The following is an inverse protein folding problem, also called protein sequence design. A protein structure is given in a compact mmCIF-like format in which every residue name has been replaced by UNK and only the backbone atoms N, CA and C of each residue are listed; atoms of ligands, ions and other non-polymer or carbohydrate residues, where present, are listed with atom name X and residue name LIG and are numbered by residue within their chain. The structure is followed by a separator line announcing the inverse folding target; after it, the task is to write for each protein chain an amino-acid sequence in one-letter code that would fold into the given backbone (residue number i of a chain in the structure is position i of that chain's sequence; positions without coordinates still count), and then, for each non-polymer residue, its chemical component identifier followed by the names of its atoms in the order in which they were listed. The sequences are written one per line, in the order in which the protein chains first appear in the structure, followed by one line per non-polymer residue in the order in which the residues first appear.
data_IF_083512308311
#
_entry.id   IF_083512308311
#
_cell.length_a   1.000
_cell.length_b   1.000
_cell.length_c   1.000
_cell.angle_alpha   90.00
_cell.angle_beta   90.00
_cell.angle_gamma   90.00
#
_symmetry.space_group_name_H-M   'P 1'
#
loop_
_entity.id
_entity.type
_entity.pdbx_description
1 polymer ?
#
# COMPACT_ATOMS: atom_id res chain seq x y z
N UNK A 1 6.78 -5.40 22.59
CA UNK A 1 6.30 -3.57 22.09
C UNK A 1 6.25 -3.84 20.63
N UNK A 2 4.52 -3.81 20.59
CA UNK A 2 4.45 -3.55 19.12
C UNK A 2 5.67 -2.95 18.03
N UNK A 3 5.81 -3.47 16.94
CA UNK A 3 6.38 -2.29 15.83
C UNK A 3 5.54 -0.90 15.30
N UNK A 4 4.10 -1.30 15.76
CA UNK A 4 2.98 0.32 15.21
C UNK A 4 3.60 1.29 16.62
N UNK A 5 3.60 1.01 17.64
CA UNK A 5 3.47 2.02 19.08
C UNK A 5 4.08 3.33 18.98
N UNK A 6 5.01 3.15 17.89
CA UNK A 6 5.56 4.77 17.69
C UNK A 6 5.33 6.00 16.57
N UNK A 7 3.31 5.56 16.00
CA UNK A 7 3.06 6.68 15.47
C UNK A 7 2.54 7.76 16.42
N UNK A 8 2.47 7.27 17.62
CA UNK A 8 1.20 7.91 18.53
C UNK A 8 2.10 8.35 20.01
N UNK A 9 3.31 9.37 19.65
CA UNK A 9 3.97 10.18 20.80
C UNK A 9 3.51 11.59 20.57
N UNK A 10 2.66 12.62 21.50
CA UNK A 10 2.73 13.77 21.35
C UNK A 10 3.24 14.46 21.82
N UNK A 11 4.59 14.43 21.33
CA UNK A 11 5.58 15.27 21.87
C UNK A 11 4.94 16.76 21.72
N UNK A 12 4.77 17.50 22.86
CA UNK A 12 4.49 19.10 22.71
C UNK A 12 5.86 19.67 23.04
N UNK A 13 6.53 20.27 22.29
CA UNK A 13 7.53 21.49 22.65
C UNK A 13 6.99 22.79 21.52
N UNK A 14 6.97 23.74 22.42
CA UNK A 14 6.32 25.00 21.47
C UNK A 14 7.76 25.72 21.28
N UNK A 15 8.50 26.17 20.01
CA UNK A 15 8.51 27.44 19.69
C UNK A 15 9.99 28.08 19.82
N UNK A 16 11.12 28.77 18.94
CA UNK A 16 10.29 29.26 17.81
C UNK A 16 11.22 29.34 17.02
N UNK A 17 11.33 29.69 15.73
CA UNK A 17 11.51 30.42 14.15
C UNK A 17 12.51 29.92 14.05
N UNK A 18 12.92 29.28 13.13
CA UNK A 18 14.06 29.49 11.79
C UNK A 18 13.27 29.08 10.37
N UNK A 19 13.74 30.06 9.73
CA UNK A 19 13.70 30.24 8.51
C UNK A 19 13.64 28.60 7.68
N UNK A 20 12.62 28.78 6.78
CA UNK A 20 12.05 28.34 5.67
C UNK A 20 13.31 27.75 4.76
N UNK A 21 13.04 26.32 4.51
CA UNK A 21 14.53 26.10 3.54
C UNK A 21 13.94 26.30 2.39
N UNK A 22 14.78 27.49 1.68
CA UNK A 22 14.85 27.69 0.48
C UNK A 22 14.78 26.29 -0.62
N UNK A 23 13.56 26.75 -1.41
CA UNK A 23 12.49 25.48 -2.44
C UNK A 23 13.49 25.44 -3.35
N UNK A 24 14.35 24.26 -3.14
CA UNK A 24 15.56 23.81 -4.17
C UNK A 24 15.09 23.77 -5.30
N UNK A 25 14.82 23.92 -6.86
CA UNK A 25 14.43 23.25 -8.09
C UNK A 25 14.08 21.84 -8.16
N UNK A 26 12.77 21.19 -7.70
CA UNK A 26 13.14 20.03 -7.98
C UNK A 26 13.63 19.44 -9.21
N UNK A 27 14.20 18.16 -9.31
CA UNK A 27 14.75 17.42 -10.14
C UNK A 27 13.34 17.13 -10.74
N UNK A 28 13.09 17.75 -12.30
CA UNK A 28 11.97 16.82 -12.84
C UNK A 28 12.09 15.74 -12.82
N UNK A 29 11.32 14.75 -12.46
CA UNK A 29 11.04 13.61 -13.02
C UNK A 29 11.27 13.47 -14.09
N UNK A 30 12.54 13.10 -15.03
CA UNK A 30 12.73 13.19 -16.56
C UNK A 30 11.34 11.64 -17.59
N UNK A 31 10.33 12.12 -17.33
CA UNK A 31 9.11 11.72 -17.89
C UNK A 31 9.21 11.84 -19.71
N UNK A 32 10.20 10.12 -19.91
CA UNK A 32 10.60 10.17 -21.28
C UNK A 32 9.38 9.82 -22.03
N UNK A 33 7.87 9.59 -21.32
CA UNK A 33 6.69 9.27 -21.82
C UNK A 33 5.99 10.56 -22.18
N UNK A 34 6.23 10.98 -23.60
CA UNK A 34 5.23 11.98 -24.35
C UNK A 34 4.48 11.50 -24.97
N UNK A 35 3.04 12.34 -24.85
CA UNK A 35 2.90 13.75 -25.27
C UNK A 35 2.25 14.72 -23.97
N UNK A 36 1.82 15.92 -24.83
CA UNK A 36 1.43 17.16 -23.77
C UNK A 36 0.88 17.16 -22.01
N UNK A 37 1.59 18.08 -21.19
CA UNK A 37 1.61 18.04 -20.28
C UNK A 37 -0.02 18.17 -20.05
N UNK A 38 -1.24 18.67 -21.06
CA UNK A 38 -2.60 18.69 -20.75
C UNK A 38 -3.09 17.00 -20.44
N UNK A 39 -2.65 16.38 -20.86
CA UNK A 39 -3.05 14.84 -21.02
C UNK A 39 -2.66 14.32 -19.79
N UNK A 40 -1.93 14.07 -18.86
CA UNK A 40 -1.48 13.69 -17.47
C UNK A 40 -2.56 13.41 -16.34
N UNK A 41 -2.80 12.07 -16.29
CA UNK A 41 -3.74 11.88 -15.59
C UNK A 41 -3.48 12.20 -13.61
N UNK A 42 -4.31 13.05 -13.06
CA UNK A 42 -4.08 13.75 -11.66
C UNK A 42 -4.57 12.62 -10.74
N UNK A 43 -4.54 11.02 -11.05
CA UNK A 43 -5.74 10.09 -10.21
C UNK A 43 -6.53 11.07 -9.41
N UNK A 44 -7.42 11.91 -9.66
CA UNK A 44 -8.27 12.51 -9.65
C UNK A 44 -9.76 12.61 -9.90
N UNK A 45 -10.71 12.22 -9.57
CA UNK A 45 -11.98 11.89 -9.72
C UNK A 45 -13.25 12.72 -9.57
N UNK A 46 -14.17 13.31 -10.26
CA UNK A 46 -15.07 13.67 -9.51
C UNK A 46 -16.44 13.64 -9.66
N UNK A 47 -17.50 13.53 -8.36
CA UNK A 47 -18.83 12.87 -8.56
C UNK A 47 -19.25 13.88 -8.98
N UNK A 48 -20.05 14.81 -9.88
CA UNK A 48 -20.69 15.67 -9.87
C UNK A 48 -21.94 16.17 -8.89
N UNK A 49 -21.67 16.65 -7.92
CA UNK A 49 -23.20 17.53 -7.24
C UNK A 49 -22.62 18.50 -6.52
N UNK A 50 -23.82 19.02 -5.51
CA UNK A 50 -23.18 20.20 -4.72
C UNK A 50 -23.22 20.22 -3.03
N UNK A 51 -22.30 20.18 -2.52
CA UNK A 51 -20.94 20.60 -2.45
C UNK A 51 -20.45 18.89 -3.08
N UNK A 52 -19.36 19.36 -4.31
CA UNK A 52 -18.36 18.58 -4.83
C UNK A 52 -18.04 16.79 -3.88
N UNK A 53 -17.71 16.12 -4.64
CA UNK A 53 -16.77 14.85 -3.70
C UNK A 53 -16.14 14.51 -4.89
N UNK A 54 -15.13 13.77 -4.14
CA UNK A 54 -13.99 13.42 -4.78
C UNK A 54 -13.14 12.37 -4.74
N UNK A 55 -12.41 11.50 -5.73
CA UNK A 55 -12.20 10.33 -5.46
C UNK A 55 -10.25 10.35 -5.81
N UNK A 56 -9.43 10.32 -4.88
CA UNK A 56 -8.12 10.01 -5.08
C UNK A 56 -7.42 8.99 -5.07
N UNK A 57 -6.48 8.65 -6.35
CA UNK A 57 -5.59 7.34 -6.01
C UNK A 57 -4.70 7.27 -5.71
N UNK A 58 -4.43 6.84 -4.43
CA UNK A 58 -3.10 6.66 -3.67
C UNK A 58 -2.26 5.54 -4.19
N UNK A 59 -1.29 5.45 -3.70
CA UNK A 59 0.04 4.08 -3.93
C UNK A 59 0.57 3.93 -2.53
N UNK A 60 0.76 2.86 -2.28
CA UNK A 60 1.85 2.33 -0.97
C UNK A 60 3.42 2.50 -0.82
N UNK A 61 3.71 3.90 -1.24
CA UNK A 61 4.80 4.23 -1.20
C UNK A 61 5.46 5.25 -0.11
N UNK A 62 6.67 5.67 0.57
CA UNK A 62 6.67 6.80 0.74
C UNK A 62 6.16 7.97 0.44
N UNK A 63 5.48 8.72 1.21
CA UNK A 63 4.92 9.99 0.63
C UNK A 63 6.17 11.31 0.16
N UNK A 64 7.00 11.28 0.55
CA UNK A 64 8.09 11.97 -0.05
C UNK A 64 8.79 11.96 -1.27
N UNK A 65 7.98 10.64 -1.79
CA UNK A 65 8.42 10.42 -3.43
C UNK A 65 7.69 10.37 -4.19
N UNK A 66 6.60 11.01 -4.11
CA UNK A 66 5.46 11.27 -4.55
C UNK A 66 4.73 12.29 -5.20
N UNK A 67 4.17 13.20 -3.25
CA UNK A 67 3.52 13.97 -2.82
C UNK A 67 4.16 14.73 -3.62
N UNK A 68 5.13 15.66 -3.84
CA UNK A 68 5.89 17.13 -5.30
C UNK A 68 5.24 16.54 -6.30
N UNK A 69 4.95 15.52 -6.78
CA UNK A 69 4.35 15.15 -8.03
C UNK A 69 2.55 14.99 -8.29
N UNK A 70 2.28 15.31 -7.12
CA UNK A 70 0.51 14.79 -7.65
C UNK A 70 0.73 16.52 -8.08
N UNK A 71 -0.50 16.46 -8.78
CA UNK A 71 -1.05 17.68 -9.34
C UNK A 71 -1.68 18.90 -8.22
N UNK A 72 -1.68 19.72 -8.30
CA UNK A 72 -1.93 20.89 -7.48
C UNK A 72 -3.66 20.89 -7.32
N UNK A 73 -4.43 20.09 -8.18
CA UNK A 73 -6.15 20.24 -8.63
C UNK A 73 -6.25 19.09 -7.08
N UNK A 74 -5.46 18.50 -7.31
CA UNK A 74 -5.58 17.10 -6.35
C UNK A 74 -5.29 16.93 -4.29
N UNK A 75 -4.36 18.52 -4.49
CA UNK A 75 -4.22 18.63 -3.40
C UNK A 75 -4.98 20.26 -2.94
N UNK A 76 -6.17 20.79 -3.61
CA UNK A 76 -6.88 21.95 -3.50
C UNK A 76 -8.30 20.58 -3.46
N UNK A 77 -8.62 20.22 -3.62
CA UNK A 77 -9.52 18.79 -3.56
C UNK A 77 -9.41 18.87 -2.08
N UNK A 78 -8.40 18.09 -1.83
CA UNK A 78 -8.10 17.75 -0.79
C UNK A 78 -8.48 18.82 0.29
N UNK A 79 -7.38 19.85 0.28
CA UNK A 79 -7.78 21.05 0.90
C UNK A 79 -9.40 21.51 1.09
N UNK A 80 -10.36 21.64 0.21
CA UNK A 80 -11.32 22.38 0.52
C UNK A 80 -12.08 20.96 0.50
N UNK A 81 -12.25 19.74 1.09
CA UNK A 81 -13.14 18.68 1.51
C UNK A 81 -12.79 18.56 3.22
N UNK A 82 -13.82 19.45 3.81
CA UNK A 82 -14.23 19.43 5.33
C UNK A 82 -14.36 17.56 5.89
N UNK A 83 -14.66 16.70 5.13
CA UNK A 83 -14.76 15.48 5.48
C UNK A 83 -14.14 14.15 4.42
N UNK A 84 -13.05 13.49 4.82
CA UNK A 84 -12.26 12.84 4.46
C UNK A 84 -12.12 11.35 4.92
N UNK A 85 -12.26 10.21 3.67
CA UNK A 85 -12.71 8.82 3.88
C UNK A 85 -11.21 8.06 3.59
N UNK A 86 -10.46 7.08 4.30
CA UNK A 86 -9.65 6.41 3.99
C UNK A 86 -10.13 5.25 3.63
N UNK A 87 -9.48 3.68 3.20
CA UNK A 87 -9.82 2.79 3.14
C UNK A 87 -9.99 1.73 4.97
N UNK A 88 -8.57 2.36 5.63
CA UNK A 88 -8.53 1.90 7.29
C UNK A 88 -8.26 3.38 7.45
N UNK A 89 -8.63 3.22 8.51
CA UNK A 89 -7.99 4.43 10.00
C UNK A 89 -6.75 3.64 10.32
N UNK A 90 -5.89 3.94 9.81
CA UNK A 90 -4.50 3.66 10.16
C UNK A 90 -4.64 4.58 11.53
N UNK A 91 -4.77 6.17 11.71
CA UNK A 91 -4.38 6.46 13.01
C UNK A 91 -4.70 6.00 14.80
N UNK A 92 -6.04 5.02 14.01
CA UNK A 92 -6.22 4.44 15.17
C UNK A 92 -5.68 3.25 16.13
N UNK A 93 -5.84 3.28 17.40
CA UNK A 93 -4.54 1.91 17.67
C UNK A 93 -5.40 1.02 18.06
N UNK A 94 -6.73 0.75 17.61
CA UNK A 94 -7.87 -0.33 17.75
C UNK A 94 -7.42 -0.87 16.46
N UNK A 95 -7.29 -0.58 15.64
CA UNK A 95 -7.17 -0.96 13.96
C UNK A 95 -6.26 -1.61 13.53
N UNK A 96 -5.07 -0.75 14.57
CA UNK A 96 -3.41 -1.15 14.12
C UNK A 96 -3.61 -2.64 15.28
N UNK A 97 -3.73 -2.53 16.09
CA UNK A 97 -3.84 -3.68 16.88
C UNK A 97 -4.55 -4.59 16.54
N UNK A 98 -5.44 -4.72 15.67
CA UNK A 98 -6.39 -5.58 15.50
C UNK A 98 -6.04 -6.44 14.04
N UNK A 99 -5.44 -5.69 13.08
CA UNK A 99 -4.44 -5.77 12.16
C UNK A 99 -3.16 -6.74 12.58
N UNK A 100 -2.57 -6.26 13.67
CA UNK A 100 -1.07 -7.23 14.24
C UNK A 100 -1.97 -8.13 14.45
N UNK A 101 -3.06 -8.52 14.91
CA UNK A 101 -4.19 -10.35 15.40
C UNK A 101 -4.04 -10.85 14.66
N UNK A 102 -4.11 -9.89 13.37
CA UNK A 102 -4.96 -11.00 12.23
C UNK A 102 -3.85 -11.85 11.25
N UNK A 103 -2.29 -11.35 11.93
CA UNK A 103 -1.35 -11.87 11.35
C UNK A 103 -0.84 -13.06 12.32
N UNK A 104 -1.45 -13.29 13.11
CA UNK A 104 -1.13 -14.21 13.84
C UNK A 104 -1.58 -15.57 13.83
N UNK A 105 -0.65 -16.64 14.10
CA UNK A 105 -1.55 -18.29 13.95
C UNK A 105 -1.68 -17.76 15.38
N UNK A 106 -3.29 -19.28 15.78
CA UNK A 106 -3.78 -19.13 16.64
C UNK A 106 -3.14 -19.56 18.18
N UNK A 107 -3.50 -19.14 19.25
CA UNK A 107 -2.77 -19.34 20.45
C UNK A 107 -1.60 -20.88 21.08
N UNK A 108 -1.06 -21.05 21.30
CA UNK A 108 -0.20 -22.66 21.24
C UNK A 108 -0.16 -23.05 19.52
N UNK A 109 -0.18 -22.61 19.00
CA UNK A 109 0.67 -22.86 17.40
C UNK A 109 1.95 -21.95 17.07
N UNK A 110 2.65 -22.95 16.34
CA UNK A 110 4.28 -22.15 16.20
C UNK A 110 4.34 -22.33 14.65
N UNK A 111 4.62 -21.58 13.78
CA UNK A 111 5.19 -21.59 12.14
C UNK A 111 6.30 -23.12 11.93
N UNK A 112 6.92 -23.42 13.10
CA UNK A 112 7.56 -25.11 12.57
C UNK A 112 7.18 -26.37 12.49
N UNK A 113 5.74 -26.01 13.49
CA UNK A 113 4.69 -27.19 13.17
C UNK A 113 3.50 -27.17 12.24
N UNK A 114 3.96 -25.84 11.67
CA UNK A 114 2.72 -25.98 10.42
C UNK A 114 3.62 -25.88 8.92
N UNK A 115 4.81 -25.53 9.01
CA UNK A 115 5.83 -25.67 7.56
C UNK A 115 6.25 -26.50 7.53
N UNK A 116 6.49 -27.40 5.95
CA UNK A 116 7.05 -28.37 5.81
C UNK A 116 8.66 -28.13 6.34
N UNK A 117 9.60 -28.87 7.36
CA UNK A 117 10.72 -28.51 7.55
C UNK A 117 11.85 -27.75 6.23
N UNK A 118 12.01 -28.41 5.12
CA UNK A 118 12.41 -27.69 4.16
C UNK A 118 12.37 -25.86 3.78
N UNK A 119 11.00 -25.71 3.52
CA UNK A 119 10.26 -24.26 3.85
C UNK A 119 11.09 -23.81 5.05
N UNK A 120 10.65 -24.19 6.31
CA UNK A 120 11.20 -23.16 7.66
C UNK A 120 12.77 -23.00 7.66
N UNK A 121 13.39 -24.28 7.11
CA UNK A 121 14.93 -23.94 7.31
C UNK A 121 14.69 -23.06 5.99
N UNK A 122 14.72 -22.68 4.99
CA UNK A 122 15.04 -21.49 3.86
C UNK A 122 14.33 -20.53 4.50
N UNK A 123 13.53 -20.38 5.49
CA UNK A 123 13.28 -18.75 5.77
C UNK A 123 13.94 -18.41 6.67
N UNK A 124 13.99 -19.50 7.77
CA UNK A 124 15.10 -19.32 8.87
C UNK A 124 16.50 -18.27 7.85
N UNK A 125 16.99 -18.99 7.33
CA UNK A 125 18.50 -19.17 6.74
C UNK A 125 18.13 -17.75 5.90
N UNK A 126 17.16 -17.34 5.11
CA UNK A 126 17.03 -16.08 4.94
C UNK A 126 17.25 -14.51 5.60
N UNK A 127 16.07 -15.03 6.53
CA UNK A 127 15.55 -13.83 7.73
C UNK A 127 17.22 -13.89 8.77
N UNK A 128 18.27 -14.80 8.70
CA UNK A 128 19.46 -14.48 8.82
C UNK A 128 20.10 -13.81 7.79
N UNK A 129 20.38 -13.83 7.03
CA UNK A 129 20.70 -12.94 5.74
C UNK A 129 20.47 -11.49 5.52
N UNK A 130 19.40 -11.39 5.74
CA UNK A 130 18.05 -10.35 5.79
C UNK A 130 18.87 -9.35 6.76
N UNK A 131 18.89 -10.30 8.56
CA UNK A 131 19.67 -9.51 9.32
C UNK A 131 20.75 -9.14 9.06
N UNK A 132 22.08 -9.77 8.62
CA UNK A 132 22.80 -9.57 8.42
C UNK A 132 23.19 -8.22 7.56
N UNK A 133 22.48 -7.70 7.05
CA UNK A 133 22.46 -7.48 5.47
C UNK A 133 22.26 -5.72 6.08
N UNK A 134 21.11 -5.86 6.94
CA UNK A 134 20.40 -4.27 7.20
C UNK A 134 21.35 -3.43 7.72
N UNK A 135 22.54 -3.35 8.32
CA UNK A 135 23.56 -2.57 8.59
C UNK A 135 23.45 -1.72 7.42
N UNK A 136 23.90 -2.49 6.51
CA UNK A 136 24.19 -1.98 4.63
C UNK A 136 23.10 -1.31 4.42
N UNK A 137 22.00 -1.73 4.11
CA UNK A 137 20.52 -0.91 3.75
C UNK A 137 20.35 0.07 4.70
N UNK A 138 20.29 -0.08 5.84
CA UNK A 138 19.89 1.38 6.71
C UNK A 138 20.77 2.64 5.85
N UNK A 139 20.09 3.79 6.09
CA UNK A 139 20.25 5.35 5.62
C UNK A 139 21.58 5.78 6.96
N UNK A 140 21.96 6.72 6.56
CA UNK A 140 22.71 7.48 7.49
C UNK A 140 21.17 8.40 8.58
N UNK A 141 19.75 8.81 7.81
CA UNK A 141 18.67 9.74 8.26
C UNK A 141 18.58 8.66 9.37
N UNK A 142 18.28 7.75 9.14
CA UNK A 142 17.59 6.45 10.20
C UNK A 142 19.06 6.01 11.38
N UNK A 143 19.83 6.14 10.86
CA UNK A 143 20.78 6.14 12.44
C UNK A 143 21.30 7.46 13.35
N UNK A 144 20.50 8.63 12.08
CA UNK A 144 20.98 9.70 13.11
C UNK A 144 19.32 10.27 14.13
N UNK A 145 18.30 9.55 13.76
CA UNK A 145 17.42 9.54 14.51
C UNK A 145 17.18 8.15 15.25
N UNK A 146 18.80 7.54 15.87
CA UNK A 146 18.35 6.41 16.63
C UNK A 146 18.04 5.30 16.37
N UNK A 147 18.03 4.98 15.07
CA UNK A 147 17.15 3.73 14.47
C UNK A 147 18.62 2.76 14.74
N UNK A 148 18.69 1.53 15.02
CA UNK A 148 19.90 0.34 15.02
C UNK A 148 19.61 -0.49 14.13
N UNK A 149 20.29 -1.28 13.76
CA UNK A 149 19.73 -2.71 12.60
C UNK A 149 19.07 -4.05 13.78
N UNK A 150 19.65 -4.02 14.61
CA UNK A 150 18.53 -4.82 15.40
C UNK A 150 17.79 -4.66 15.82
N UNK A 151 17.19 -3.22 16.02
CA UNK A 151 15.89 -2.92 16.66
C UNK A 151 15.00 -2.94 14.83
N UNK A 152 15.74 -2.14 14.22
CA UNK A 152 14.50 -2.26 13.25
C UNK A 152 14.50 -3.45 12.38
N UNK A 153 15.90 -4.28 11.95
CA UNK A 153 14.90 -5.76 12.25
C UNK A 153 13.74 -6.79 13.05
N UNK A 154 14.12 -6.54 14.29
CA UNK A 154 13.04 -6.98 15.23
C UNK A 154 11.67 -6.10 15.30
N UNK A 155 11.55 -4.91 14.66
CA UNK A 155 10.39 -4.37 14.04
C UNK A 155 9.56 -4.80 13.00
N UNK A 156 10.55 -5.56 12.10
CA UNK A 156 9.68 -5.51 10.74
C UNK A 156 9.31 -7.61 10.85
N UNK A 157 11.02 -8.07 11.53
CA UNK A 157 10.68 -9.68 11.59
C UNK A 157 10.75 -9.87 13.06
N UNK A 158 9.92 -9.02 13.85
CA UNK A 158 9.37 -9.70 15.38
C UNK A 158 8.51 -10.44 15.38
N UNK A 159 8.62 -11.98 16.21
CA UNK A 159 7.62 -12.98 16.23
C UNK A 159 7.25 -13.39 14.95
N UNK A 160 7.91 -13.52 14.34
CA UNK A 160 7.56 -14.20 12.92
C UNK A 160 7.17 -15.81 13.03
N UNK A 161 8.28 -16.47 14.16
CA UNK A 161 7.27 -17.78 14.29
C UNK A 161 5.99 -17.78 14.53
N UNK A 162 5.54 -16.89 14.81
CA UNK A 162 3.92 -16.87 15.28
C UNK A 162 3.21 -16.16 13.91
N UNK A 163 3.54 -15.88 12.98
CA UNK A 163 2.87 -15.14 12.05
C UNK A 163 2.22 -16.30 11.43
N UNK A 164 0.91 -16.62 10.94
CA UNK A 164 0.60 -17.13 9.59
C UNK A 164 1.47 -16.98 8.66
N UNK A 165 1.45 -18.54 7.52
CA UNK A 165 2.73 -18.55 6.45
C UNK A 165 2.39 -17.32 5.51
N UNK A 166 1.19 -17.14 4.98
CA UNK A 166 0.51 -15.85 3.59
C UNK A 166 1.55 -14.80 4.71
N UNK A 167 1.37 -14.08 5.12
CA UNK A 167 1.81 -12.86 6.12
C UNK A 167 3.42 -13.18 6.22
N UNK A 168 3.85 -14.14 6.49
CA UNK A 168 5.70 -14.58 6.18
C UNK A 168 6.18 -14.09 4.87
N UNK A 169 5.43 -14.79 3.53
CA UNK A 169 5.45 -14.48 2.58
C UNK A 169 5.18 -13.11 1.77
N UNK A 170 4.39 -12.33 2.65
CA UNK A 170 4.14 -11.06 2.43
C UNK A 170 5.39 -10.13 2.94
N UNK A 171 5.70 -10.56 4.15
CA UNK A 171 6.89 -9.59 5.16
C UNK A 171 8.40 -10.33 4.42
N UNK A 172 8.22 -11.34 3.86
CA UNK A 172 9.54 -11.55 3.10
C UNK A 172 10.15 -11.04 1.53
N UNK A 173 8.60 -10.46 0.79
CA UNK A 173 8.64 -9.40 -0.05
C UNK A 173 9.26 -8.20 0.05
N UNK A 174 8.83 -8.12 1.39
CA UNK A 174 8.86 -6.52 1.62
C UNK A 174 10.47 -6.22 2.77
N UNK A 175 10.87 -7.60 2.90
CA UNK A 175 12.45 -7.45 3.40
C UNK A 175 13.34 -7.05 2.16
N UNK A 176 13.15 -6.13 1.49
CA UNK A 176 14.16 -5.64 1.33
C UNK A 176 14.87 -4.32 0.93
N UNK A 177 16.49 -4.06 0.50
CA UNK A 177 17.27 -2.59 0.56
C UNK A 177 15.84 -1.42 0.25
N UNK A 178 15.57 -1.55 -0.72
CA UNK A 178 14.97 -0.27 -1.02
C UNK A 178 13.42 0.51 -0.27
N UNK A 179 12.50 -1.00 0.42
CA UNK A 179 11.68 -0.84 1.55
C UNK A 179 12.56 -0.27 2.93
N UNK A 180 13.65 -1.44 2.77
CA UNK A 180 14.60 -0.79 4.24
C UNK A 180 14.71 0.63 4.73
N UNK A 181 15.37 1.36 3.49
CA UNK A 181 15.89 2.66 2.99
C UNK A 181 14.87 3.64 3.61
N UNK A 182 13.41 3.28 3.45
CA UNK A 182 12.02 3.59 3.32
C UNK A 182 11.18 4.00 4.67
N UNK A 183 12.12 3.14 5.21
CA UNK A 183 11.29 2.91 6.84
C UNK A 183 11.65 3.95 7.56
N UNK A 184 10.31 4.26 8.55
CA UNK A 184 10.32 5.58 9.18
C UNK A 184 9.98 7.03 8.90
N UNK A 185 9.85 6.60 7.43
CA UNK A 185 8.79 7.57 6.42
C UNK A 185 7.54 6.96 6.14
N UNK A 186 6.16 7.76 6.58
CA UNK A 186 4.77 7.87 6.22
C UNK A 186 4.53 7.27 4.98
N UNK A 187 4.03 6.36 4.52
CA UNK A 187 3.25 6.01 3.22
C UNK A 187 2.52 7.13 2.87
N UNK A 188 2.04 7.36 1.77
CA UNK A 188 0.57 8.59 1.03
C UNK A 188 -0.28 8.20 1.70
N UNK A 189 -1.04 6.91 1.98
CA UNK A 189 -2.35 7.01 2.60
C UNK A 189 -1.90 7.31 3.71
N UNK A 190 -1.06 7.09 4.60
CA UNK A 190 -0.74 7.39 6.09
C UNK A 190 -0.60 8.85 6.26
N UNK A 191 -0.12 9.60 5.44
CA UNK A 191 0.43 10.74 5.42
C UNK A 191 -0.93 11.66 5.19
N UNK A 192 -1.68 11.28 4.02
CA UNK A 192 -2.85 11.95 4.19
C UNK A 192 -4.08 11.75 5.23
N UNK A 193 -3.89 10.53 5.91
CA UNK A 193 -4.74 10.59 7.07
C UNK A 193 -4.24 11.31 8.15
N UNK A 194 -2.80 11.33 8.10
CA UNK A 194 -1.87 12.38 9.45
C UNK A 194 -2.32 13.87 9.33
N UNK A 195 -2.10 14.23 7.92
CA UNK A 195 -2.47 15.59 7.54
C UNK A 195 -3.75 16.18 7.73
N UNK A 196 -4.70 15.35 7.27
CA UNK A 196 -6.46 15.35 7.66
C UNK A 196 -6.67 15.58 9.31
N UNK A 197 -5.89 14.51 10.08
CA UNK A 197 -6.52 15.35 11.19
C UNK A 197 -5.60 16.34 12.10
N UNK A 198 -4.50 17.07 11.50
CA UNK A 198 -3.64 17.84 11.25
C UNK A 198 -4.87 19.30 10.64
N UNK A 199 -5.33 19.22 10.14
CA UNK A 199 -6.25 20.19 9.35
C UNK A 199 -7.48 20.23 10.21
N UNK A 200 -7.50 19.68 11.23
CA UNK A 200 -8.88 19.16 11.69
C UNK A 200 -10.07 18.65 10.78
N UNK A 201 -9.84 18.23 9.95
CA UNK A 201 -10.82 17.86 8.86
C UNK A 201 -11.27 16.71 9.71
N UNK A 202 -12.81 16.12 9.30
CA UNK A 202 -13.58 15.05 9.89
C UNK A 202 -13.10 13.75 8.66
N UNK A 203 -12.38 12.43 9.93
CA UNK A 203 -11.76 11.26 9.24
C UNK A 203 -13.05 10.30 9.48
N UNK A 204 -12.99 9.53 8.39
CA UNK A 204 -13.73 8.21 8.25
C UNK A 204 -12.55 6.85 7.67
N UNK A 205 -13.13 5.78 7.95
CA UNK A 205 -12.80 4.57 7.15
C UNK A 205 -14.11 3.91 6.33
N UNK A 206 -13.70 2.99 5.28
CA UNK A 206 -14.43 2.95 4.07
C UNK A 206 -14.56 1.20 4.88
N UNK A 207 -13.69 0.89 4.98
CA UNK A 207 -13.94 -0.94 5.35
C UNK A 207 -13.08 -1.07 6.97
N UNK A 208 -13.35 -2.21 7.19
CA UNK A 208 -12.85 -3.09 8.41
C UNK A 208 -12.05 -3.67 8.58
N UNK A 209 -11.29 -4.16 9.52
CA UNK A 209 -9.81 -4.79 9.54
C UNK A 209 -10.24 -5.99 8.99
N UNK A 210 -10.97 -6.62 9.59
CA UNK A 210 -11.68 -8.20 8.82
C UNK A 210 -12.10 -8.14 7.69
N UNK A 211 -12.50 -7.32 6.40
CA UNK A 211 -12.22 -7.10 5.26
C UNK A 211 -10.97 -7.28 4.28
N UNK A 212 -9.87 -6.84 5.24
CA UNK A 212 -8.26 -6.94 4.81
C UNK A 212 -7.84 -8.10 5.13
N UNK A 213 -7.92 -8.29 6.22
CA UNK A 213 -7.41 -9.74 6.88
C UNK A 213 -7.65 -11.39 6.31
N UNK A 214 -9.11 -11.25 6.06
CA UNK A 214 -10.01 -12.31 5.94
C UNK A 214 -8.93 -12.92 4.23
N UNK A 215 -9.50 -12.11 2.83
CA UNK A 215 -9.23 -12.42 2.12
C UNK A 215 -7.58 -13.15 1.96
N UNK A 216 -6.76 -12.50 2.73
CA UNK A 216 -5.36 -12.93 2.78
C UNK A 216 -4.99 -14.29 3.56
N UNK A 217 -6.00 -14.79 4.78
CA UNK A 217 -6.32 -16.10 5.78
C UNK A 217 -7.58 -16.76 4.52
N UNK A 218 -7.45 -16.51 3.98
CA UNK A 218 -9.01 -17.55 3.35
C UNK A 218 -8.04 -18.66 2.28
N UNK A 219 -7.08 -18.34 1.69
CA UNK A 219 -6.48 -19.15 1.09
C UNK A 219 -6.12 -20.55 1.45
N UNK A 220 -6.07 -21.69 0.90
CA UNK A 220 -6.23 -23.15 1.65
C UNK A 220 -4.30 -23.21 1.73
N UNK A 221 -4.25 -24.09 2.57
CA UNK A 221 -2.74 -24.45 3.11
C UNK A 221 -1.88 -24.41 1.46
N UNK A 222 -2.14 -25.72 1.16
CA UNK A 222 -1.47 -25.99 -0.09
C UNK A 222 -0.91 -24.65 -1.23
N UNK A 223 -1.84 -23.76 -1.33
CA UNK A 223 -1.92 -22.60 -1.75
C UNK A 223 -0.80 -21.62 -1.23
N UNK A 224 -0.57 -21.88 0.13
CA UNK A 224 0.12 -20.88 0.82
C UNK A 224 1.55 -21.41 0.90
N UNK A 225 1.65 -22.72 0.85
CA UNK A 225 2.90 -23.03 0.84
C UNK A 225 3.46 -22.99 -0.30
N UNK A 226 2.99 -23.42 -1.40
CA UNK A 226 3.42 -23.28 -2.73
C UNK A 226 4.03 -21.51 -2.50
N UNK A 227 2.85 -20.70 -2.19
CA UNK A 227 3.06 -19.15 -2.21
C UNK A 227 4.40 -19.23 -1.90
N UNK A 228 4.72 -19.23 -0.70
CA UNK A 228 5.63 -19.00 0.23
C UNK A 228 7.04 -20.04 -0.10
N UNK A 229 6.93 -20.96 -0.67
CA UNK A 229 7.91 -21.70 -1.45
C UNK A 229 8.51 -20.85 -2.59
N UNK A 230 7.60 -20.09 -3.28
CA UNK A 230 8.43 -19.81 -5.18
C UNK A 230 8.73 -18.21 -4.38
N UNK A 231 8.24 -17.43 -3.07
CA UNK A 231 8.50 -16.48 -2.61
C UNK A 231 9.99 -16.43 -2.47
N UNK A 232 10.34 -17.48 -1.67
CA UNK A 232 11.45 -18.39 -0.80
C UNK A 232 12.79 -17.99 -2.33
N UNK A 233 12.37 -18.69 -3.24
CA UNK A 233 12.70 -19.24 -4.48
C UNK A 233 13.51 -18.10 -5.23
N UNK A 234 12.18 -16.57 -5.30
CA UNK A 234 12.62 -15.41 -5.99
C UNK A 234 13.64 -15.52 -5.18
N UNK A 235 13.65 -14.79 -3.75
CA UNK A 235 14.54 -14.52 -3.22
C UNK A 235 15.91 -14.61 -3.51
N UNK A 236 15.81 -16.27 -3.12
CA UNK A 236 17.13 -16.75 -3.24
C UNK A 236 17.75 -16.49 -5.00
N UNK A 237 16.92 -16.67 -5.86
CA UNK A 237 17.64 -16.39 -7.02
C UNK A 237 17.94 -14.81 -7.56
N UNK A 238 17.54 -14.03 -6.83
CA UNK A 238 17.68 -12.74 -6.87
C UNK A 238 19.11 -12.24 -6.22
N UNK A 239 19.17 -13.00 -5.10
CA UNK A 239 20.14 -13.12 -4.60
C UNK A 239 21.72 -13.52 -5.20
N UNK A 240 21.28 -14.75 -5.55
CA UNK A 240 22.65 -15.36 -6.36
C UNK A 240 22.76 -14.56 -7.43
N UNK A 241 21.43 -13.52 -8.03
CA UNK A 241 22.09 -12.56 -9.68
C UNK A 241 21.43 -13.02 -10.64
N UNK A 242 20.63 -14.05 -10.54
CA UNK A 242 19.77 -15.06 -11.43
C UNK A 242 18.79 -14.52 -11.78
N UNK A 243 18.20 -13.79 -11.29
CA UNK A 243 16.80 -13.22 -11.63
C UNK A 243 16.93 -11.62 -11.32
N UNK A 244 15.92 -11.44 -12.73
CA UNK A 244 15.91 -9.36 -12.58
C UNK A 244 14.18 -9.68 -12.62
N UNK A 245 13.56 -8.83 -11.67
CA UNK A 245 12.51 -8.76 -11.54
C UNK A 245 11.85 -7.63 -12.53
N UNK A 246 10.93 -8.05 -13.75
CA UNK A 246 10.41 -7.23 -14.64
C UNK A 246 9.49 -6.00 -14.01
N UNK A 247 8.76 -5.63 -12.90
CA UNK A 247 8.83 -4.25 -12.21
C UNK A 247 8.71 -4.39 -11.37
N UNK A 248 9.15 -2.79 -10.29
CA UNK A 248 9.63 -3.03 -9.59
C UNK A 248 8.85 -1.59 -8.73
N UNK A 249 9.18 -1.71 -7.31
CA UNK A 249 8.33 0.08 -7.01
C UNK A 249 9.18 0.99 -7.14
N UNK A 250 10.21 0.97 -7.50
CA UNK A 250 10.33 2.11 -8.58
C UNK A 250 9.74 2.80 -10.04
N UNK A 251 9.34 1.71 -10.12
CA UNK A 251 8.92 1.57 -11.93
C UNK A 251 7.16 1.86 -11.45
N UNK A 252 6.57 1.60 -10.52
CA UNK A 252 5.53 2.00 -9.99
C UNK A 252 5.53 3.98 -9.55
N UNK A 253 6.47 3.94 -8.96
CA UNK A 253 6.91 5.74 -8.57
C UNK A 253 7.07 6.35 -9.48
N UNK A 254 7.66 5.74 -10.47
CA UNK A 254 7.63 6.66 -11.80
C UNK A 254 6.69 6.99 -12.65
N UNK A 255 6.09 5.40 -12.77
CA UNK A 255 4.64 5.66 -13.58
C UNK A 255 3.42 6.27 -13.28
N UNK A 256 3.56 6.86 -11.73
CA UNK A 256 3.04 7.55 -10.82
C UNK A 256 3.00 9.06 -11.31
N UNK A 257 4.22 9.14 -10.91
CA UNK A 257 4.95 10.56 -10.99
C UNK A 257 4.87 11.34 -12.24
N UNK A 258 4.56 10.61 -13.38
CA UNK A 258 4.38 10.60 -14.53
C UNK A 258 2.89 10.75 -15.56
N UNK A 259 2.13 10.41 -14.35
CA UNK A 259 0.44 10.68 -14.38
C UNK A 259 0.22 9.57 -15.52
N UNK A 260 1.25 7.94 -15.49
CA UNK A 260 0.68 7.32 -16.22
C UNK A 260 -0.34 5.89 -15.64
N UNK A 261 -1.39 5.41 -16.22
CA UNK A 261 -2.68 4.87 -16.24
C UNK A 261 -2.66 3.29 -16.54
N UNK A 262 -1.60 2.85 -16.27
CA UNK A 262 -1.45 1.37 -17.11
C UNK A 262 -1.97 0.63 -15.50
N UNK A 263 -2.95 -0.15 -15.82
CA UNK A 263 -4.10 -0.72 -14.96
C UNK A 263 -3.33 -2.04 -14.40
N UNK A 264 -2.30 -2.68 -15.43
CA UNK A 264 -1.29 -3.65 -14.81
C UNK A 264 -0.46 -3.61 -13.72
N UNK A 265 0.14 -1.94 -13.82
CA UNK A 265 0.79 -1.70 -12.36
C UNK A 265 0.38 -1.41 -11.55
N UNK A 266 -0.79 -1.08 -11.38
CA UNK A 266 -1.59 -1.30 -10.02
C UNK A 266 -2.67 -1.51 -9.51
N UNK A 267 -2.70 -3.08 -10.33
CA UNK A 267 -3.51 -4.00 -10.13
C UNK A 267 -2.34 -4.95 -8.96
N UNK A 268 -1.11 -4.52 -8.91
CA UNK A 268 -0.22 -4.87 -8.29
C UNK A 268 -0.14 -4.76 -7.12
N UNK A 269 -0.02 -3.26 -7.25
CA UNK A 269 0.35 -2.22 -6.00
C UNK A 269 -1.31 -2.67 -4.96
N UNK A 270 -1.91 -2.94 -5.61
CA UNK A 270 -3.53 -3.08 -4.87
C UNK A 270 -3.70 -4.22 -4.07
N UNK A 271 -3.38 -5.52 -4.68
CA UNK A 271 -3.53 -6.75 -4.20
C UNK A 271 -2.33 -6.96 -3.02
N UNK A 272 -1.11 -6.26 -3.26
CA UNK A 272 -0.19 -6.45 -2.57
C UNK A 272 0.54 -7.71 -2.34
N UNK A 273 0.18 -8.59 -3.58
CA UNK A 273 0.46 -10.05 -3.67
C UNK A 273 1.80 -10.30 -4.67
N UNK A 274 3.01 -11.08 -4.55
CA UNK A 274 3.32 -11.21 -5.45
C UNK A 274 2.63 -11.89 -6.91
N UNK A 275 3.02 -11.62 -8.41
CA UNK A 275 2.84 -12.13 -9.47
C UNK A 275 3.76 -13.61 -9.49
N UNK A 276 3.05 -14.57 -9.41
CA UNK A 276 4.01 -15.69 -9.49
C UNK A 276 3.74 -16.11 -11.34
N UNK A 277 3.06 -15.87 -12.25
CA UNK A 277 2.64 -15.84 -13.67
C UNK A 277 4.05 -15.85 -14.18
N UNK A 278 5.26 -15.45 -13.95
CA UNK A 278 6.18 -15.26 -14.89
C UNK A 278 7.61 -15.96 -14.69
N UNK A 279 7.21 -16.86 -13.90
CA UNK A 279 8.50 -18.24 -13.66
C UNK A 279 8.39 -19.38 -14.28
N UNK A 280 9.06 -19.70 -14.64
CA UNK A 280 9.12 -20.84 -15.74
C UNK A 280 8.96 -22.49 -15.01
N UNK A 281 7.45 -21.95 -14.51
CA UNK A 281 6.79 -22.86 -13.43
C UNK A 281 6.12 -24.18 -14.23
N UNK A 282 6.48 -25.60 -13.68
CA UNK A 282 5.38 -26.62 -14.48
C UNK A 282 3.99 -26.39 -14.60
N UNK A 283 3.50 -27.36 -15.40
CA UNK A 283 2.06 -27.11 -15.56
C UNK A 283 1.01 -26.93 -14.43
N UNK A 284 1.61 -27.98 -13.18
CA UNK A 284 0.15 -28.21 -12.71
C UNK A 284 0.99 -26.61 -11.37
N UNK A 285 2.04 -26.10 -11.08
CA UNK A 285 2.03 -24.89 -10.74
C UNK A 285 1.58 -23.83 -11.01
N UNK A 286 1.30 -23.76 -12.40
CA UNK A 286 0.93 -22.56 -12.96
C UNK A 286 -0.64 -22.56 -13.09
N UNK A 287 -1.23 -23.62 -12.74
CA UNK A 287 -2.63 -23.54 -12.45
C UNK A 287 -2.44 -22.90 -11.20
N UNK A 288 -1.94 -23.40 -10.08
CA UNK A 288 -2.24 -23.13 -8.84
C UNK A 288 -1.75 -21.66 -8.65
N UNK A 289 -0.29 -21.10 -9.80
CA UNK A 289 -0.48 -19.64 -9.80
C UNK A 289 -1.50 -18.58 -9.60
N UNK A 290 -2.46 -19.47 -11.25
CA UNK A 290 -3.68 -18.83 -11.48
C UNK A 290 -4.63 -18.41 -11.00
N UNK A 291 -5.05 -19.63 -9.99
CA UNK A 291 -5.95 -19.31 -8.94
C UNK A 291 -5.45 -18.60 -7.74
N UNK A 292 -4.46 -18.87 -7.54
CA UNK A 292 -3.99 -18.29 -5.94
C UNK A 292 -4.34 -16.21 -6.61
N UNK A 293 -3.66 -15.63 -8.35
CA UNK A 293 -4.04 -14.44 -8.54
C UNK A 293 -5.64 -14.28 -9.00
N UNK A 294 -5.94 -15.10 -9.16
CA UNK A 294 -7.48 -15.48 -9.27
C UNK A 294 -8.60 -15.05 -8.54
N UNK A 295 -8.14 -15.66 -7.08
CA UNK A 295 -8.92 -15.60 -6.10
C UNK A 295 -8.40 -14.14 -5.46
N UNK A 296 -7.00 -13.23 -5.18
CA UNK A 296 -6.81 -12.16 -4.88
C UNK A 296 -7.57 -10.61 -5.98
N UNK A 297 -7.47 -11.28 -6.82
CA UNK A 297 -8.24 -10.53 -7.80
C UNK A 297 -9.84 -10.06 -7.51
N UNK A 298 -10.00 -11.41 -7.56
CA UNK A 298 -11.98 -11.30 -7.10
C UNK A 298 -12.27 -11.26 -5.56
N UNK A 299 -10.83 -11.00 -4.30
CA UNK A 299 -11.18 -10.74 -3.20
C UNK A 299 -10.48 -8.93 -2.63
N UNK A 300 -9.86 -8.99 -3.53
CA UNK A 300 -9.11 -7.50 -3.04
C UNK A 300 -9.72 -6.94 -3.70
N UNK A 301 -10.06 -7.04 -5.34
CA UNK A 301 -10.47 -6.11 -5.94
C UNK A 301 -11.83 -5.96 -6.39
N UNK A 302 -12.27 -6.88 -7.09
CA UNK A 302 -13.76 -6.52 -7.54
C UNK A 302 -15.00 -6.63 -6.19
N UNK A 303 -14.53 -7.71 -5.30
CA UNK A 303 -15.48 -7.53 -4.33
C UNK A 303 -15.25 -6.64 -2.85
N UNK A 304 -14.08 -5.99 -3.39
CA UNK A 304 -13.92 -4.48 -2.29
C UNK A 304 -14.48 -3.71 -3.23
N UNK A 305 -14.09 -3.35 -4.69
CA UNK A 305 -15.11 -2.07 -4.90
C UNK A 305 -16.31 -2.47 -5.10
N UNK A 306 -17.07 -3.26 -5.40
CA UNK A 306 -18.62 -3.54 -5.12
C UNK A 306 -19.21 -3.06 -3.76
N UNK A 307 -18.48 -3.71 -2.56
CA UNK A 307 -18.48 -3.03 -1.27
C UNK A 307 -18.16 -1.08 -0.80
N UNK A 308 -17.30 -1.42 -1.14
CA UNK A 308 -16.97 0.08 -1.19
C UNK A 308 -17.98 1.47 -1.98
N UNK A 309 -17.74 0.71 -3.70
CA UNK A 309 -18.97 1.56 -3.78
C UNK A 309 -20.31 1.72 -3.40
N UNK A 310 -21.01 0.88 -2.43
CA UNK A 310 -21.90 0.58 -2.06
C UNK A 310 -21.95 1.49 -1.22
N UNK A 311 -21.36 1.64 -0.31
CA UNK A 311 -21.26 2.50 1.02
C UNK A 311 -20.71 3.97 0.87
N UNK A 312 -19.86 3.94 -0.08
CA UNK A 312 -20.17 5.46 -0.71
C UNK A 312 -21.28 6.36 -1.36
N UNK A 313 -21.87 5.19 -1.91
CA UNK A 313 -23.49 5.59 -2.19
C UNK A 313 -24.16 5.82 -0.79
N UNK A 314 -24.40 5.32 -0.03
CA UNK A 314 -24.92 4.86 1.21
C UNK A 314 -24.49 6.28 2.12
N UNK A 315 -23.12 7.07 1.96
CA UNK A 315 -22.42 8.01 2.66
C UNK A 315 -23.02 9.20 1.86
N UNK A 316 -22.88 9.12 0.31
CA UNK A 316 -23.27 10.34 -0.33
C UNK A 316 -24.93 10.70 -0.26
N UNK A 317 -25.79 9.74 0.23
CA UNK A 317 -27.03 10.25 0.35
C UNK A 317 -27.52 10.19 1.40
N UNK A 318 -26.78 9.74 2.64
CA UNK A 318 -27.16 10.00 4.08
C UNK A 318 -26.92 11.60 4.31
N UNK A 319 -25.78 12.13 3.55
CA UNK A 319 -25.21 13.52 3.38
C UNK A 319 -25.72 14.30 2.27
N UNK A 320 -26.25 14.45 1.92
CA UNK A 320 -27.00 15.40 0.77
C UNK A 320 -25.42 16.76 0.98
N UNK A 321 -25.57 17.26 1.79
CA UNK A 321 -24.96 18.58 1.96
C UNK A 321 -23.66 18.56 1.92
N UNK A 322 -23.37 17.64 2.43
CA UNK A 322 -22.12 17.42 1.98
C UNK A 322 -20.91 16.88 1.06
N UNK A 323 -19.68 17.48 1.36
CA UNK A 323 -18.55 17.05 -0.02
C UNK A 323 -17.78 16.01 0.97
N UNK A 324 -16.99 15.20 -0.13
CA UNK A 324 -16.04 14.55 0.64
C UNK A 324 -14.67 13.99 -0.35
N UNK A 325 -14.01 13.61 0.43
CA UNK A 325 -12.54 13.12 -0.28
C UNK A 325 -12.58 11.72 -0.25
N UNK A 326 -12.29 10.71 -0.98
CA UNK A 326 -11.82 9.49 -0.59
C UNK A 326 -10.44 9.18 -1.25
N UNK A 327 -10.09 8.71 -0.51
CA UNK A 327 -8.41 8.54 -0.44
C UNK A 327 -8.15 7.17 -0.74
N UNK A 328 -8.39 6.27 -1.66
CA UNK A 328 -8.09 4.73 -2.08
C UNK A 328 -7.27 4.20 -2.90
N UNK A 329 -6.82 3.37 -2.42
CA UNK A 329 -6.09 2.98 -3.66
C UNK A 329 -5.91 3.04 -5.23
N UNK A 330 -4.87 3.18 -6.05
CA UNK A 330 -5.61 3.94 -7.38
C UNK A 330 -5.72 2.48 -8.28
N UNK A 331 -5.85 1.15 -7.67
CA UNK A 331 -5.61 0.28 -8.69
C UNK A 331 -7.66 -0.36 -8.51
N UNK A 332 -8.07 0.55 -7.58
CA UNK A 332 -9.91 0.70 -7.16
C UNK A 332 -10.20 1.74 -8.39
N UNK A 333 -9.64 2.10 -9.19
CA UNK A 333 -10.08 3.08 -9.68
C UNK A 333 -9.58 2.86 -11.05
N UNK A 334 -9.24 2.04 -11.73
CA UNK A 334 -8.17 1.18 -12.61
C UNK A 334 -9.16 0.12 -13.74
N UNK A 335 -9.06 0.19 -14.83
CA UNK A 335 -9.58 -0.82 -15.46
C UNK A 335 -11.30 -1.34 -15.34
N UNK A 336 -11.32 -2.51 -15.25
CA UNK A 336 -13.30 -2.53 -15.08
C UNK A 336 -13.23 -2.83 -13.75
N UNK A 337 -14.85 -3.21 -13.60
CA UNK A 337 -15.25 -2.93 -12.35
C UNK A 337 -14.82 -2.45 -11.23
N UNK A 338 -14.36 -1.34 -11.34
CA UNK A 338 -14.06 -0.20 -10.27
C UNK A 338 -14.91 0.53 -9.89
N UNK A 339 -14.52 1.21 -8.58
CA UNK A 339 -15.71 1.69 -7.34
C UNK A 339 -16.78 2.69 -8.37
N UNK A 340 -15.60 3.79 -9.17
CA UNK A 340 -16.75 4.45 -10.31
C UNK A 340 -17.48 3.64 -10.91
N UNK A 341 -17.02 2.54 -11.32
CA UNK A 341 -18.59 2.01 -12.71
C UNK A 341 -19.38 1.33 -11.37
N UNK A 342 -18.95 1.21 -10.09
CA UNK A 342 -20.34 0.61 -9.07
C UNK A 342 -21.21 1.89 -9.21
N UNK A 343 -20.50 3.17 -8.72
CA UNK A 343 -21.11 4.46 -9.03
C UNK A 343 -22.27 5.19 -10.17
N UNK A 344 -21.34 4.90 -11.28
CA UNK A 344 -21.97 4.77 -12.61
C UNK A 344 -23.58 3.84 -12.60
N UNK A 345 -23.45 2.92 -12.12
CA UNK A 345 -24.51 1.81 -12.53
C UNK A 345 -25.80 2.48 -11.51
N UNK A 346 -25.17 2.95 -10.57
CA UNK A 346 -26.28 3.30 -9.35
C UNK A 346 -26.49 5.09 -9.72
N UNK A 347 -26.08 6.02 -11.11
CA UNK A 347 -26.64 7.14 -11.70
C UNK A 347 -25.81 7.80 -10.93
N UNK A 348 -24.66 7.72 -10.78
CA UNK A 348 -23.73 8.88 -10.23
C UNK A 348 -22.88 8.96 -11.72
N UNK A 349 -22.67 10.49 -11.68
CA UNK A 349 -21.49 11.01 -12.75
C UNK A 349 -20.17 11.13 -12.33
N UNK A 350 -19.59 10.22 -12.61
CA UNK A 350 -18.03 9.86 -11.96
C UNK A 350 -17.19 10.37 -12.87
N UNK A 351 -16.38 11.37 -13.19
CA UNK A 351 -16.00 11.87 -14.25
C UNK A 351 -13.95 11.84 -13.81
N UNK A 352 -13.22 11.78 -14.82
CA UNK A 352 -11.45 11.85 -14.40
C UNK A 352 -11.66 13.38 -14.17
N UNK A 353 -10.35 14.24 -13.34
CA UNK A 353 -10.02 15.55 -13.73
C UNK A 353 -8.51 15.41 -13.61
N UNK A 354 -8.64 15.46 -15.17
CA UNK A 354 -7.16 15.67 -16.20
C UNK A 354 -6.85 16.89 -15.62
N UNK A 355 -5.42 16.96 -15.45
CA UNK A 355 -4.73 18.19 -15.46
C UNK A 355 -5.24 19.41 -16.79
N UNK A 356 -6.07 20.00 -16.54
CA UNK A 356 -5.87 21.50 -17.86
C UNK A 356 -5.41 22.67 -17.00
N UNK A 357 -3.58 22.66 -17.39
CA UNK A 357 -3.02 23.54 -16.61
C UNK A 357 -2.41 23.91 -15.21
N UNK A 358 -1.11 24.25 -15.55
CA UNK A 358 -0.50 25.67 -15.01
C UNK A 358 0.27 25.70 -16.42
#
# INVERSE_FOLDING_TARGET
MSPWSWFLLPTLCLLPTSAAPQRGALASANCELKPQQSELNSFLWTIKRDPPSYFFGTIHVPYTRVWDFVPDNSKEAFQQSGVVYFELDLTNPYTISALARCQMLPPGENLQDVLPRDIYCRLKRHLEYVKLMMPSWMTADQRGKGLYADYLFNAIVGNWERKRPIWIMLMVNSLTEVVVKSRGVPVLDLYLAQEAERLRKQTGAMEKVEEQCHPLNGLNFSQVIFALNQTLLQQESLRAGRLQIPYTTEDLIKHYNCGDLSSVIFSHDSSQVPNFINATLPPQERVTAQEIDSYFRQELLYKRNERMGKRVKALLEEFPDKGFFFAFGAGHFMGNNTVLDVLRREGYEALPMNTVTF
#
